data_IF_602574591287
#
_entry.id   IF_602574591287
#
_cell.length_a   1.000
_cell.length_b   1.000
_cell.length_c   1.000
_cell.angle_alpha   90.00
_cell.angle_beta   90.00
_cell.angle_gamma   90.00
#
_symmetry.space_group_name_H-M   'P 1'
#
loop_
_entity.id
_entity.type
_entity.pdbx_description
1 polymer ?
#
# COMPACT_ATOMS: atom_id res chain seq x y z
N UNK A 1 -46.60 -8.83 25.18
CA UNK A 1 -46.31 -9.45 26.62
C UNK A 1 -44.95 -10.37 26.49
N UNK A 2 -43.99 -9.75 27.07
CA UNK A 2 -42.92 -10.83 28.15
C UNK A 2 -41.96 -9.13 28.55
N UNK A 3 -42.14 -9.68 30.23
CA UNK A 3 -41.48 -8.71 30.95
C UNK A 3 -39.89 -8.70 31.42
N UNK A 4 -39.78 -7.10 31.56
CA UNK A 4 -38.83 -6.86 31.55
C UNK A 4 -38.26 -6.90 33.33
N UNK A 5 -37.34 -7.59 33.62
CA UNK A 5 -36.82 -7.99 34.96
C UNK A 5 -35.87 -7.09 35.65
N UNK A 6 -35.62 -5.89 36.37
CA UNK A 6 -34.54 -4.89 37.31
C UNK A 6 -34.59 -6.02 38.75
N UNK A 7 -33.14 -6.19 38.81
CA UNK A 7 -32.60 -5.94 40.23
C UNK A 7 -31.57 -4.92 40.60
N UNK A 8 -31.66 -3.92 40.99
CA UNK A 8 -30.62 -3.15 41.59
C UNK A 8 -29.59 -3.32 42.62
N UNK A 9 -28.58 -3.39 42.88
CA UNK A 9 -27.69 -3.19 44.05
C UNK A 9 -27.04 -1.73 44.99
N UNK A 10 -27.11 -1.82 45.58
CA UNK A 10 -27.06 -0.41 46.29
C UNK A 10 -25.63 -0.06 46.56
N UNK A 11 -26.06 1.50 46.75
CA UNK A 11 -24.99 2.66 47.27
C UNK A 11 -25.06 2.78 48.42
N UNK A 12 -23.96 2.99 49.50
CA UNK A 12 -23.54 3.47 50.43
C UNK A 12 -22.58 4.15 50.87
N UNK A 13 -22.65 5.26 50.77
CA UNK A 13 -22.46 6.49 51.51
C UNK A 13 -21.53 6.47 53.00
N UNK A 14 -20.84 7.70 53.08
CA UNK A 14 -20.99 8.78 53.40
C UNK A 14 -20.17 9.74 53.56
N UNK A 15 -20.13 10.99 52.97
CA UNK A 15 -19.72 12.38 53.56
C UNK A 15 -18.29 12.24 54.37
N UNK A 16 -17.57 13.77 54.20
CA UNK A 16 -17.88 15.07 54.92
C UNK A 16 -17.49 16.25 53.82
N UNK A 17 -17.97 17.54 54.15
CA UNK A 17 -17.57 18.54 53.14
C UNK A 17 -16.62 19.91 54.26
N UNK A 18 -16.15 20.47 53.22
CA UNK A 18 -15.61 22.12 54.25
C UNK A 18 -15.13 22.44 53.02
N UNK A 19 -15.56 24.06 52.59
CA UNK A 19 -15.08 24.92 51.80
C UNK A 19 -14.16 25.68 53.13
N UNK A 20 -13.18 26.64 53.04
CA UNK A 20 -13.21 27.62 52.09
C UNK A 20 -11.90 28.30 51.71
N UNK A 21 -11.77 28.94 50.89
CA UNK A 21 -11.02 29.41 49.69
C UNK A 21 -8.98 30.71 50.59
N UNK A 22 -8.42 30.65 50.13
CA UNK A 22 -7.53 31.63 49.86
C UNK A 22 -6.35 31.51 51.21
N UNK A 23 -5.01 31.25 50.08
CA UNK A 23 -3.98 32.08 50.35
C UNK A 23 -2.86 31.89 49.18
N UNK A 24 -2.66 32.90 48.62
CA UNK A 24 -1.27 32.84 47.21
C UNK A 24 0.11 32.47 48.06
N UNK A 25 0.66 31.42 47.06
CA UNK A 25 1.86 31.21 47.63
C UNK A 25 2.63 30.34 45.67
N UNK A 26 3.46 31.31 45.26
CA UNK A 26 4.06 31.29 44.13
C UNK A 26 5.18 29.42 44.17
N UNK A 27 4.17 29.10 43.54
CA UNK A 27 5.14 27.79 42.68
C UNK A 27 6.17 28.19 41.45
N UNK A 28 7.24 27.36 41.34
CA UNK A 28 8.04 28.44 40.25
C UNK A 28 7.49 27.08 38.94
N UNK A 29 8.26 28.13 38.03
CA UNK A 29 8.15 27.18 36.20
C UNK A 29 9.17 26.19 36.42
N UNK A 30 8.60 24.87 36.03
CA UNK A 30 8.74 23.88 35.78
C UNK A 30 8.83 24.16 34.42
N UNK A 31 10.15 24.01 33.53
CA UNK A 31 10.14 24.03 31.80
C UNK A 31 9.56 22.82 31.76
N UNK A 32 8.50 23.28 30.16
CA UNK A 32 8.19 22.13 30.05
C UNK A 32 9.18 21.65 29.00
N UNK A 33 10.51 20.18 28.89
CA UNK A 33 10.87 20.14 28.14
C UNK A 33 10.26 19.40 26.59
N UNK A 34 10.48 20.17 25.79
CA UNK A 34 10.32 20.49 24.35
C UNK A 34 10.62 18.93 23.81
N UNK A 35 9.22 17.79 23.52
CA UNK A 35 9.90 17.01 22.75
C UNK A 35 10.12 17.54 21.53
N UNK A 36 11.44 17.69 20.93
CA UNK A 36 11.79 17.93 19.77
C UNK A 36 11.24 16.27 18.92
N UNK A 37 10.05 16.87 18.17
CA UNK A 37 9.75 15.86 17.33
C UNK A 37 10.99 15.16 15.69
N UNK A 38 11.94 14.60 16.15
CA UNK A 38 12.83 13.97 14.95
C UNK A 38 11.57 13.75 13.82
N UNK A 39 11.61 14.68 13.25
CA UNK A 39 11.29 14.88 11.51
C UNK A 39 12.26 13.68 11.18
N UNK A 40 11.92 12.54 10.93
CA UNK A 40 12.13 10.98 10.31
C UNK A 40 12.54 11.99 8.68
N UNK A 41 13.98 12.06 8.71
CA UNK A 41 14.44 12.02 7.00
C UNK A 41 13.78 10.81 6.28
N UNK A 42 12.93 11.48 5.86
CA UNK A 42 12.87 10.16 4.31
C UNK A 42 13.41 10.05 3.95
N UNK A 43 14.38 9.67 3.90
CA UNK A 43 15.53 9.50 2.12
C UNK A 43 14.75 8.65 1.16
N UNK A 44 14.75 10.33 0.77
CA UNK A 44 13.92 10.01 -0.71
C UNK A 44 14.74 8.58 -1.87
N UNK A 45 13.46 7.81 -1.82
CA UNK A 45 13.81 6.37 -2.72
C UNK A 45 13.34 6.64 -4.42
N UNK A 46 14.41 6.57 -5.39
CA UNK A 46 14.24 6.49 -6.55
C UNK A 46 13.80 5.09 -7.00
N UNK A 47 13.56 4.78 -8.06
CA UNK A 47 12.47 3.51 -8.63
C UNK A 47 13.94 2.70 -8.92
N UNK A 48 14.55 3.41 -9.81
CA UNK A 48 16.32 2.53 -10.83
C UNK A 48 16.95 2.30 -9.34
N UNK A 49 16.89 2.82 -7.79
CA UNK A 49 18.25 2.67 -7.09
C UNK A 49 16.97 1.01 -6.70
N UNK A 50 16.02 1.15 -6.11
CA UNK A 50 15.65 -0.13 -5.98
C UNK A 50 15.58 -1.15 -7.04
N UNK A 51 15.18 -0.84 -8.41
CA UNK A 51 15.19 -1.68 -9.51
C UNK A 51 16.72 -2.46 -9.78
N UNK A 52 17.57 -2.08 -9.42
CA UNK A 52 19.00 -2.63 -9.60
C UNK A 52 19.59 -2.75 -8.04
N UNK A 53 19.40 -2.36 -7.27
CA UNK A 53 19.29 -3.12 -6.30
C UNK A 53 18.94 -5.15 -5.77
N UNK A 54 17.49 -4.66 -6.24
CA UNK A 54 17.26 -6.26 -6.19
C UNK A 54 17.95 -6.76 -7.15
N UNK A 55 17.80 -6.44 -8.44
CA UNK A 55 18.09 -7.36 -9.71
C UNK A 55 20.11 -7.41 -9.26
N UNK A 56 20.77 -6.90 -8.51
CA UNK A 56 21.68 -7.56 -8.08
C UNK A 56 21.84 -8.31 -7.15
N UNK A 57 21.30 -8.11 -6.05
CA UNK A 57 20.94 -9.59 -4.99
C UNK A 57 20.03 -10.36 -5.07
N UNK A 58 19.24 -10.24 -5.67
CA UNK A 58 18.00 -11.52 -6.53
C UNK A 58 17.89 -11.62 -7.81
N UNK A 59 19.23 -11.70 -8.51
CA UNK A 59 18.78 -11.88 -10.14
C UNK A 59 17.46 -12.76 -11.03
N UNK A 60 16.97 -13.63 -9.92
CA UNK A 60 16.21 -14.88 -10.33
C UNK A 60 15.17 -14.11 -10.22
N UNK A 61 14.63 -13.38 -9.28
CA UNK A 61 12.85 -12.99 -8.90
C UNK A 61 13.38 -11.83 -9.84
N UNK A 62 13.15 -12.24 -11.19
CA UNK A 62 12.81 -11.19 -12.33
C UNK A 62 11.16 -10.45 -12.01
N UNK A 63 10.48 -11.27 -11.77
CA UNK A 63 9.19 -10.70 -11.50
C UNK A 63 8.97 -9.82 -10.80
N UNK A 64 9.91 -9.81 -9.67
CA UNK A 64 9.72 -8.88 -8.69
C UNK A 64 10.46 -7.29 -8.64
N UNK A 65 11.03 -7.29 -9.64
CA UNK A 65 12.04 -6.22 -10.06
C UNK A 65 11.15 -4.76 -9.95
N UNK A 66 10.10 -4.59 -10.32
CA UNK A 66 9.36 -3.78 -10.61
C UNK A 66 8.81 -3.42 -9.64
N UNK A 67 7.72 -4.33 -8.91
CA UNK A 67 6.69 -4.08 -7.87
C UNK A 67 8.24 -3.93 -6.45
N UNK A 68 8.93 -4.64 -6.43
CA UNK A 68 9.40 -3.65 -5.20
C UNK A 68 10.47 -2.54 -5.79
N UNK A 69 10.58 -2.07 -6.80
CA UNK A 69 10.87 -0.48 -6.72
C UNK A 69 10.12 0.09 -6.85
N UNK A 70 8.55 -0.12 -7.17
CA UNK A 70 7.50 0.48 -6.68
C UNK A 70 6.89 0.25 -5.46
N UNK A 71 7.14 -0.46 -4.84
CA UNK A 71 6.85 -0.56 -3.31
C UNK A 71 7.54 0.25 -2.26
N UNK A 72 6.66 1.05 -0.89
CA UNK A 72 7.38 1.37 -0.10
C UNK A 72 7.92 0.66 0.57
N UNK A 73 8.02 -0.60 1.21
CA UNK A 73 9.04 -1.90 1.64
C UNK A 73 10.27 -1.84 1.55
N UNK A 74 11.52 -1.82 2.52
CA UNK A 74 12.74 -2.01 2.14
C UNK A 74 13.10 -3.48 1.95
N UNK A 75 14.28 -3.66 1.19
CA UNK A 75 14.52 -5.25 0.59
C UNK A 75 13.97 -6.39 1.35
N UNK A 76 14.50 -6.57 2.58
CA UNK A 76 13.88 -7.14 3.90
C UNK A 76 13.05 -7.77 4.26
N UNK A 77 12.27 -6.43 4.10
CA UNK A 77 10.13 -6.54 3.93
C UNK A 77 9.74 -6.91 3.26
N UNK A 78 10.21 -6.87 1.73
CA UNK A 78 9.77 -7.10 0.58
C UNK A 78 10.16 -8.43 0.55
N UNK A 79 11.15 -9.26 0.67
CA UNK A 79 11.40 -10.50 1.01
C UNK A 79 10.88 -11.36 1.63
N UNK A 80 10.62 -11.02 2.69
CA UNK A 80 9.82 -11.95 4.04
C UNK A 80 8.31 -12.00 3.43
N UNK A 81 7.82 -10.89 2.68
CA UNK A 81 6.51 -10.96 2.01
C UNK A 81 6.23 -11.71 0.89
N UNK A 82 7.25 -11.77 -0.11
CA UNK A 82 7.14 -12.70 -1.33
C UNK A 82 7.83 -13.83 -1.20
N UNK A 83 7.93 -13.91 0.41
CA UNK A 83 8.14 -15.80 0.89
C UNK A 83 6.88 -16.42 1.70
N UNK A 84 6.33 -15.24 2.58
CA UNK A 84 5.10 -15.44 3.01
C UNK A 84 3.85 -16.17 1.73
N UNK A 85 3.75 -14.99 1.00
CA UNK A 85 2.41 -16.07 -0.30
C UNK A 85 3.00 -16.94 -0.92
N UNK A 86 4.66 -16.91 -1.18
CA UNK A 86 4.93 -17.67 -1.84
C UNK A 86 4.53 -19.93 -1.07
N UNK A 87 4.67 -19.32 0.45
CA UNK A 87 4.33 -20.43 1.25
C UNK A 87 2.74 -20.68 1.23
N UNK A 88 2.16 -19.57 1.40
CA UNK A 88 0.40 -19.74 1.64
C UNK A 88 -0.42 -20.26 -0.12
N UNK A 89 0.16 -19.71 -0.84
CA UNK A 89 -0.34 -20.06 -2.40
C UNK A 89 1.04 -20.31 -3.63
N UNK A 90 1.55 -21.36 -3.07
CA UNK A 90 2.71 -21.80 -3.89
C UNK A 90 2.27 -22.09 -5.34
N UNK A 91 0.94 -21.87 -5.96
CA UNK A 91 0.46 -22.58 -7.31
C UNK A 91 -0.13 -21.04 -8.13
N UNK A 92 0.70 -19.99 -7.48
CA UNK A 92 -0.13 -18.26 -7.75
C UNK A 92 1.41 -17.39 -7.74
N UNK A 93 2.33 -18.15 -8.69
CA UNK A 93 3.62 -17.43 -8.41
C UNK A 93 3.53 -15.98 -9.19
N UNK A 94 2.49 -15.72 -10.16
CA UNK A 94 2.07 -14.45 -10.64
C UNK A 94 1.73 -13.46 -9.80
N UNK A 95 1.40 -13.63 -8.49
CA UNK A 95 1.11 -12.81 -7.34
C UNK A 95 1.88 -11.99 -7.01
N UNK A 96 3.04 -13.34 -6.74
CA UNK A 96 3.74 -12.92 -5.52
C UNK A 96 4.48 -11.44 -4.98
N UNK A 97 4.80 -10.86 -6.77
CA UNK A 97 5.58 -9.55 -6.64
C UNK A 97 4.25 -8.45 -5.98
N UNK A 98 3.25 -8.43 -6.34
CA UNK A 98 1.99 -7.70 -6.04
C UNK A 98 2.19 -7.80 -4.72
N UNK A 99 1.39 -9.25 -4.03
CA UNK A 99 1.44 -9.59 -2.85
C UNK A 99 2.29 -8.74 -1.88
N UNK A 100 3.72 -9.15 -2.17
CA UNK A 100 4.94 -8.44 -1.42
C UNK A 100 5.03 -7.25 -1.31
N UNK A 101 5.27 -6.13 -2.25
CA UNK A 101 4.93 -5.02 -3.04
C UNK A 101 3.42 -4.28 -2.76
N UNK A 102 2.31 -4.80 -1.39
CA UNK A 102 1.16 -4.04 -1.21
C UNK A 102 1.32 -4.07 0.28
N UNK A 103 0.72 -2.91 0.59
CA UNK A 103 0.70 -3.04 2.18
C UNK A 103 -0.81 -3.31 2.84
N UNK A 104 -1.34 -4.46 2.11
CA UNK A 104 -2.55 -5.46 3.04
C UNK A 104 -1.32 -6.85 3.19
N UNK A 105 -2.33 -7.48 4.33
CA UNK A 105 -1.89 -8.56 5.16
C UNK A 105 -2.37 -9.71 3.95
N UNK A 106 -1.93 -10.75 4.33
CA UNK A 106 -1.67 -11.83 3.48
C UNK A 106 -3.81 -12.13 3.45
N UNK A 107 -4.19 -12.27 4.46
CA UNK A 107 -5.65 -12.46 4.45
C UNK A 107 -6.31 -11.03 3.09
N UNK A 108 -6.20 -9.91 4.21
CA UNK A 108 -6.89 -9.19 3.31
C UNK A 108 -6.70 -9.11 1.40
N UNK A 109 -5.45 -9.66 1.26
CA UNK A 109 -4.94 -9.20 -0.30
C UNK A 109 -5.55 -10.45 -0.95
N UNK A 110 -5.70 -12.41 -0.60
CA UNK A 110 -6.53 -13.08 -0.86
C UNK A 110 -8.12 -12.79 -0.85
N UNK A 111 -8.19 -12.08 -0.23
CA UNK A 111 -9.52 -11.63 0.26
C UNK A 111 -10.08 -10.78 -1.60
N UNK A 112 -9.43 -9.88 -1.82
CA UNK A 112 -9.41 -8.95 -2.85
C UNK A 112 -8.99 -10.25 -4.44
N UNK A 113 -8.06 -11.05 -4.28
CA UNK A 113 -8.07 -11.53 -5.19
C UNK A 113 -8.67 -12.30 -5.72
N UNK A 114 -9.78 -13.35 -5.02
CA UNK A 114 -11.02 -14.27 -5.11
C UNK A 114 -11.89 -13.38 -5.21
N UNK A 115 -12.42 -11.94 -4.61
CA UNK A 115 -13.32 -10.91 -5.18
C UNK A 115 -13.24 -10.83 -6.81
N UNK A 116 -11.70 -10.41 -7.34
CA UNK A 116 -11.65 -10.33 -8.79
C UNK A 116 -12.23 -11.32 -9.67
N UNK A 117 -11.23 -12.68 -9.11
CA UNK A 117 -11.50 -13.60 -9.73
C UNK A 117 -12.95 -14.09 -9.96
N UNK A 118 -13.45 -14.09 -9.11
CA UNK A 118 -15.07 -14.68 -8.88
C UNK A 118 -16.03 -14.09 -9.32
N UNK A 119 -15.72 -12.58 -9.58
CA UNK A 119 -16.60 -11.26 -10.55
C UNK A 119 -16.17 -11.11 -11.85
N UNK A 120 -14.88 -11.15 -12.05
CA UNK A 120 -14.58 -11.53 -13.82
C UNK A 120 -13.56 -11.73 -13.77
N UNK A 121 -13.71 -13.22 -14.19
CA UNK A 121 -12.92 -14.71 -14.17
C UNK A 121 -12.44 -14.56 -15.40
N UNK A 122 -12.64 -13.23 -16.94
CA UNK A 122 -11.57 -12.98 -17.49
C UNK A 122 -10.32 -12.61 -17.89
N UNK A 123 -10.57 -11.53 -16.70
CA UNK A 123 -9.12 -10.61 -15.98
C UNK A 123 -8.10 -11.20 -15.04
N UNK A 124 -7.72 -12.61 -15.88
CA UNK A 124 -7.02 -13.57 -14.85
C UNK A 124 -5.38 -12.57 -14.30
N UNK A 125 -4.92 -11.88 -15.62
CA UNK A 125 -3.63 -11.29 -15.78
C UNK A 125 -3.24 -10.24 -15.10
N UNK A 126 -4.82 -9.65 -14.38
CA UNK A 126 -4.77 -8.76 -13.52
C UNK A 126 -5.21 -8.57 -12.05
N UNK A 127 -5.62 -9.92 -11.60
CA UNK A 127 -5.73 -10.70 -10.18
C UNK A 127 -5.14 -9.65 -9.47
N UNK A 128 -3.82 -9.80 -9.70
CA UNK A 128 -2.25 -9.51 -8.49
C UNK A 128 -2.65 -7.90 -8.30
N UNK A 129 -2.91 -7.46 -9.69
CA UNK A 129 -2.54 -5.89 -9.25
C UNK A 129 -3.64 -5.26 -9.12
N UNK A 130 -5.43 -6.13 -8.85
CA UNK A 130 -6.31 -5.17 -7.65
C UNK A 130 -5.97 -5.73 -6.72
N UNK A 131 -5.92 -6.80 -6.45
CA UNK A 131 -5.32 -7.44 -5.30
C UNK A 131 -4.31 -6.38 -4.59
N UNK A 132 -3.41 -6.02 -4.89
CA UNK A 132 -2.45 -5.26 -4.51
C UNK A 132 -3.00 -3.32 -3.91
N UNK A 133 -3.46 -3.68 -5.04
CA UNK A 133 -3.60 -2.02 -5.41
C UNK A 133 -5.10 -1.70 -4.48
N UNK A 134 -4.63 -0.36 -3.59
CA UNK A 134 -6.08 0.59 -2.68
C UNK A 134 -7.24 0.80 -3.23
N UNK A 135 -7.53 0.54 -4.87
CA UNK A 135 -8.53 0.87 -5.15
C UNK A 135 -10.09 -0.03 -5.33
N UNK A 136 -11.45 0.26 -4.96
CA UNK A 136 -12.21 -0.66 -4.78
C UNK A 136 -12.49 -1.64 -5.78
N UNK A 137 -13.08 -2.34 -6.21
CA UNK A 137 -13.32 -2.90 -7.10
C UNK A 137 -13.72 -2.42 -8.75
N UNK A 138 -14.83 -1.51 -8.43
CA UNK A 138 -15.68 -0.58 -8.88
C UNK A 138 -14.89 0.08 -9.25
N UNK A 139 -13.92 0.97 -9.16
CA UNK A 139 -13.28 2.08 -9.60
C UNK A 139 -11.63 1.30 -10.05
N UNK A 140 -11.59 0.18 -9.94
CA UNK A 140 -10.07 -0.59 -10.55
C UNK A 140 -10.90 -0.61 -11.90
N UNK A 141 -11.99 -1.41 -12.08
CA UNK A 141 -12.56 -1.86 -13.01
C UNK A 141 -13.04 -1.01 -14.17
N UNK A 142 -13.68 0.40 -13.73
CA UNK A 142 -14.03 2.13 -14.46
C UNK A 142 -12.16 2.44 -15.19
N UNK A 143 -11.32 2.40 -14.15
CA UNK A 143 -10.04 2.60 -14.57
C UNK A 143 -9.19 1.46 -15.71
N UNK A 144 -9.30 0.22 -15.46
CA UNK A 144 -9.08 -0.72 -16.65
C UNK A 144 -9.97 -0.23 -17.67
N UNK A 145 -11.03 -0.06 -18.01
CA UNK A 145 -12.30 0.04 -19.06
C UNK A 145 -11.73 1.32 -19.93
N UNK A 146 -11.32 2.26 -19.05
CA UNK A 146 -10.63 3.87 -19.45
C UNK A 146 -9.65 3.63 -20.20
N UNK A 147 -8.33 2.88 -19.64
CA UNK A 147 -7.08 2.74 -20.80
C UNK A 147 -7.53 1.79 -21.56
N UNK A 148 -8.10 0.56 -21.69
CA UNK A 148 -8.47 -0.41 -22.76
C UNK A 148 -9.27 0.50 -23.76
N UNK A 149 -9.81 1.87 -23.78
CA UNK A 149 -10.30 1.71 -24.67
C UNK A 149 -9.91 3.48 -25.18
N UNK A 150 -9.01 3.95 -24.42
CA UNK A 150 -7.85 4.83 -24.71
C UNK A 150 -6.89 5.07 -25.44
N UNK A 151 -6.12 3.82 -24.70
CA UNK A 151 -4.86 3.42 -25.29
C UNK A 151 -4.49 1.62 -25.30
N UNK A 152 -4.78 1.34 -26.47
CA UNK A 152 -5.21 -0.28 -26.52
C UNK A 152 -3.91 -0.79 -26.93
N UNK A 153 -2.59 0.43 -26.98
CA UNK A 153 -1.23 -0.04 -27.16
C UNK A 153 -0.49 -0.31 -25.90
N UNK A 154 -1.02 -0.19 -24.65
CA UNK A 154 -0.75 -0.12 -23.33
C UNK A 154 -1.26 -1.55 -23.07
N UNK A 155 -2.03 -2.58 -23.89
CA UNK A 155 -2.75 -3.66 -22.82
C UNK A 155 -1.84 -4.67 -22.17
N UNK A 156 -0.75 -4.57 -21.89
CA UNK A 156 0.11 -5.12 -21.05
C UNK A 156 0.19 -4.67 -19.80
N UNK A 157 -0.25 -3.21 -19.62
CA UNK A 157 -0.30 -2.62 -18.47
C UNK A 157 -1.27 -2.26 -17.90
N UNK A 158 -2.50 -2.69 -18.59
CA UNK A 158 -3.98 -2.32 -17.99
C UNK A 158 -4.00 -2.02 -16.39
N UNK A 159 -3.85 -3.04 -16.09
CA UNK A 159 -4.21 -3.46 -14.47
C UNK A 159 -3.17 -2.47 -13.89
N UNK A 160 -1.69 -2.36 -13.94
CA UNK A 160 -0.74 -1.50 -13.35
C UNK A 160 -1.58 0.25 -13.42
N UNK A 161 -1.78 0.47 -14.46
CA UNK A 161 -2.78 1.75 -14.43
C UNK A 161 -3.70 1.74 -13.71
N UNK A 162 -4.80 0.66 -13.55
CA UNK A 162 -5.96 0.38 -13.08
C UNK A 162 -6.04 0.49 -11.60
N UNK A 163 -4.39 -0.13 -11.23
CA UNK A 163 -4.00 -0.01 -10.21
C UNK A 163 -3.39 0.75 -8.97
N UNK A 164 -3.15 1.92 -10.04
CA UNK A 164 -2.55 3.38 -9.63
C UNK A 164 -3.23 4.40 -9.75
N UNK A 165 -2.90 5.45 -8.47
CA UNK A 165 -3.67 6.70 -8.62
C UNK A 165 -3.24 7.73 -9.46
N UNK A 166 -2.39 7.53 -10.48
CA UNK A 166 -1.77 8.48 -11.56
C UNK A 166 -3.15 8.78 -12.35
N UNK A 167 -2.98 9.68 -13.08
CA UNK A 167 -4.31 9.94 -14.38
C UNK A 167 -3.77 9.47 -15.62
N UNK A 168 -4.84 9.29 -16.50
CA UNK A 168 -4.22 8.11 -17.51
C UNK A 168 -3.22 8.94 -18.45
N UNK A 169 -2.95 10.51 -18.15
CA UNK A 169 -2.30 11.10 -18.76
C UNK A 169 -0.70 11.18 -18.51
N UNK A 170 -1.07 10.94 -17.02
CA UNK A 170 0.35 10.99 -16.65
C UNK A 170 1.37 9.72 -16.24
N UNK A 171 0.19 8.71 -16.23
CA UNK A 171 0.54 7.25 -16.52
C UNK A 171 1.36 6.85 -18.01
N UNK A 172 0.53 7.95 -19.07
CA UNK A 172 1.00 7.29 -20.33
C UNK A 172 2.56 8.07 -20.85
N UNK A 173 2.08 9.18 -20.16
CA UNK A 173 3.72 10.43 -20.21
C UNK A 173 4.91 9.74 -19.70
N UNK A 174 4.41 8.89 -18.50
CA UNK A 174 5.87 8.15 -17.01
C UNK A 174 5.89 7.06 -18.29
N UNK A 175 5.15 5.97 -19.11
CA UNK A 175 5.16 4.98 -19.47
C UNK A 175 6.19 5.11 -20.91
N UNK A 176 5.82 5.97 -21.91
CA UNK A 176 6.81 6.37 -22.70
C UNK A 176 8.20 7.19 -22.83
N UNK A 177 8.11 8.32 -21.78
CA UNK A 177 9.17 8.59 -21.23
C UNK A 177 10.21 7.81 -20.97
N UNK A 178 9.65 6.36 -19.58
CA UNK A 178 10.93 5.52 -19.32
C UNK A 178 11.32 4.79 -20.87
N UNK A 179 10.30 3.96 -21.27
CA UNK A 179 10.22 3.41 -22.56
C UNK A 179 11.20 4.47 -23.66
N UNK A 180 11.70 5.07 -24.13
CA UNK A 180 11.97 5.81 -24.67
C UNK A 180 13.42 6.02 -23.92
N UNK A 181 13.47 6.23 -22.83
CA UNK A 181 15.19 6.65 -22.14
C UNK A 181 16.26 5.44 -22.01
N UNK A 182 15.66 4.20 -22.35
CA UNK A 182 16.30 3.23 -22.93
C UNK A 182 17.22 2.50 -21.33
N UNK A 183 16.57 2.82 -20.49
CA UNK A 183 16.70 2.46 -18.74
C UNK A 183 17.53 0.87 -18.19
N UNK A 184 17.19 0.25 -19.28
CA UNK A 184 17.37 -0.91 -19.43
C UNK A 184 16.44 -2.01 -18.30
N UNK A 185 14.82 -1.12 -18.26
CA UNK A 185 14.43 -1.73 -17.29
C UNK A 185 12.97 -2.39 -18.06
N UNK A 186 13.61 -3.01 -18.84
CA UNK A 186 12.36 -3.82 -19.87
C UNK A 186 11.85 -4.44 -18.76
N UNK A 187 9.86 -4.09 -19.04
CA UNK A 187 9.30 -5.11 -18.29
C UNK A 187 8.50 -4.49 -16.52
N UNK A 188 9.39 -3.48 -16.89
CA UNK A 188 8.87 -2.98 -15.10
C UNK A 188 8.38 -1.63 -15.50
N UNK A 189 7.98 -0.79 -16.65
CA UNK A 189 7.33 0.18 -17.18
C UNK A 189 6.37 0.80 -16.53
N UNK A 190 5.40 0.12 -16.60
CA UNK A 190 4.08 0.31 -15.57
C UNK A 190 4.17 0.30 -14.21
N UNK A 191 4.91 -0.48 -13.69
CA UNK A 191 5.11 -0.44 -12.33
C UNK A 191 5.32 1.27 -11.89
N UNK A 192 6.70 1.56 -12.68
CA UNK A 192 7.36 2.67 -12.82
C UNK A 192 6.19 3.86 -12.91
N UNK A 193 5.08 3.63 -14.26
CA UNK A 193 4.64 4.49 -14.67
C UNK A 193 3.06 4.88 -13.79
N UNK A 194 2.99 3.66 -13.23
CA UNK A 194 1.71 3.87 -11.84
C UNK A 194 2.37 4.00 -10.39
N UNK A 195 3.46 4.42 -10.69
CA UNK A 195 3.99 4.53 -9.09
C UNK A 195 4.21 6.26 -8.65
N UNK A 196 4.71 6.14 -7.36
CA UNK A 196 4.75 7.54 -6.91
C UNK A 196 6.26 7.95 -6.84
N UNK A 197 7.22 6.68 -7.51
CA UNK A 197 8.56 7.76 -7.35
C UNK A 197 8.91 7.96 -8.47
N UNK A 198 9.81 8.63 -7.97
CA UNK A 198 10.98 9.54 -9.13
C UNK A 198 12.04 8.67 -9.71
N UNK A 199 12.04 8.71 -11.15
CA UNK A 199 12.67 7.42 -12.12
C UNK A 199 14.57 7.34 -11.57
N UNK A 200 15.00 8.62 -11.45
CA UNK A 200 16.29 8.63 -10.74
C UNK A 200 16.35 10.21 -10.41
N UNK A 201 17.57 10.01 -9.36
CA UNK A 201 18.30 11.28 -8.24
C UNK A 201 18.60 12.55 -10.07
#
# INVERSE_FOLDING_TARGET
MRTINYLSIAILACSTVATVNAQTASIPKTEKAAETKQTKVVKEQYFMDKYYEIKATYPSLNICFGTYAASSHNMKQYIERYNEIKAAYPKLPEVYGNYAGSEYTLEKFAQRYYQIKDTYPTMAKNYGDYAGSKQTLQEFIKRFNQIKDSAPDLAEYYGQYAASTATLEEFSSRYYGVKASNTGMKNCYGEYAGSDKKLAK
#
